data_IF_664820479199
#
_entry.id   IF_664820479199
#
_cell.length_a   1.000
_cell.length_b   1.000
_cell.length_c   1.000
_cell.angle_alpha   90.00
_cell.angle_beta   90.00
_cell.angle_gamma   90.00
#
_symmetry.space_group_name_H-M   'P 1'
#
loop_
_entity.id
_entity.type
_entity.pdbx_description
1 polymer ?
#
# COMPACT_ATOMS: atom_id res chain seq x y z
N UNK A 1 -89.82 10.57 13.85
CA UNK A 1 -90.10 11.21 15.44
C UNK A 1 -88.82 11.09 15.93
N UNK A 2 -88.50 12.33 16.77
CA UNK A 2 -87.26 12.53 17.53
C UNK A 2 -85.58 12.29 16.73
N UNK A 3 -84.98 13.76 17.50
CA UNK A 3 -83.86 14.45 16.91
C UNK A 3 -83.45 14.02 18.25
N UNK A 4 -82.48 13.86 18.56
CA UNK A 4 -81.05 13.94 19.85
C UNK A 4 -79.70 14.12 19.35
N UNK A 5 -79.51 14.90 19.59
CA UNK A 5 -78.32 15.92 19.36
C UNK A 5 -76.74 15.45 19.98
N UNK A 6 -76.03 15.38 19.18
CA UNK A 6 -74.59 15.14 19.69
C UNK A 6 -74.12 16.02 19.75
N UNK A 7 -73.58 16.32 20.98
CA UNK A 7 -72.42 17.08 21.42
C UNK A 7 -70.78 16.41 20.99
N UNK A 8 -70.67 17.76 19.97
CA UNK A 8 -68.88 17.50 19.81
C UNK A 8 -68.11 18.10 20.62
N UNK A 9 -67.17 17.00 21.41
CA UNK A 9 -66.45 17.73 22.50
C UNK A 9 -64.90 17.85 21.71
N UNK A 10 -64.24 19.32 21.27
CA UNK A 10 -63.36 19.63 21.11
C UNK A 10 -61.85 18.99 21.93
N UNK A 11 -61.07 17.89 21.47
CA UNK A 11 -59.96 17.45 21.70
C UNK A 11 -58.36 17.96 21.93
N UNK A 12 -58.25 19.34 22.58
CA UNK A 12 -57.09 19.48 22.02
C UNK A 12 -55.89 19.02 22.39
N UNK A 13 -55.61 18.43 20.64
CA UNK A 13 -53.57 17.88 20.83
C UNK A 13 -52.85 18.63 21.09
N UNK A 14 -51.91 18.52 21.78
CA UNK A 14 -50.61 19.26 22.37
C UNK A 14 -50.30 18.32 21.24
N UNK A 15 -49.34 18.70 20.49
CA UNK A 15 -48.03 18.65 19.81
C UNK A 15 -46.99 18.79 20.35
N UNK A 16 -46.42 18.05 21.24
CA UNK A 16 -45.16 17.96 21.95
C UNK A 16 -43.76 18.08 20.54
N UNK A 17 -43.43 19.02 20.48
CA UNK A 17 -42.24 18.70 19.68
C UNK A 17 -41.16 18.90 20.13
N UNK A 18 -40.44 17.45 20.09
CA UNK A 18 -39.35 17.00 20.35
C UNK A 18 -37.98 17.40 19.71
N UNK A 19 -37.23 18.13 20.61
CA UNK A 19 -36.17 19.04 20.02
C UNK A 19 -34.94 18.08 19.36
N UNK A 20 -35.27 17.33 18.49
CA UNK A 20 -33.65 16.19 18.01
C UNK A 20 -32.21 17.20 18.24
N UNK A 21 -31.69 17.26 19.61
CA UNK A 21 -30.12 17.72 19.93
C UNK A 21 -29.23 16.90 18.66
N UNK A 22 -28.82 17.14 17.11
CA UNK A 22 -27.92 17.13 16.53
C UNK A 22 -26.80 17.53 17.21
N UNK A 23 -25.97 16.60 18.03
CA UNK A 23 -24.65 16.60 18.66
C UNK A 23 -23.80 16.76 17.19
N UNK A 24 -23.04 17.16 17.54
CA UNK A 24 -21.87 17.34 16.13
C UNK A 24 -21.43 16.07 16.18
N UNK A 25 -21.19 15.19 14.92
CA UNK A 25 -20.67 13.88 14.65
C UNK A 25 -19.07 13.98 15.08
N UNK A 26 -18.69 13.03 16.65
CA UNK A 26 -17.41 13.20 16.68
C UNK A 26 -16.71 12.60 15.73
N UNK A 27 -15.64 12.79 15.26
CA UNK A 27 -14.77 13.00 14.08
C UNK A 27 -13.74 11.74 14.44
N UNK A 28 -13.84 10.44 14.47
CA UNK A 28 -13.35 9.33 14.98
C UNK A 28 -11.75 9.66 14.78
N UNK A 29 -10.83 10.35 15.43
CA UNK A 29 -9.66 10.80 14.94
C UNK A 29 -9.15 8.84 15.35
N UNK A 30 -8.37 8.34 14.45
CA UNK A 30 -8.08 7.14 14.41
C UNK A 30 -6.84 7.80 14.43
N UNK A 31 -6.28 7.78 15.95
CA UNK A 31 -4.75 7.57 15.60
C UNK A 31 -3.66 6.86 14.97
N UNK A 32 -2.74 7.69 14.26
CA UNK A 32 -2.06 7.29 13.30
C UNK A 32 -1.03 5.57 14.03
N UNK A 33 -1.36 4.97 12.95
CA UNK A 33 -0.44 3.40 13.67
C UNK A 33 0.75 4.01 13.57
N UNK A 34 1.63 3.18 14.18
CA UNK A 34 3.29 3.61 14.38
C UNK A 34 3.77 2.31 13.64
N UNK A 35 4.43 2.53 12.65
CA UNK A 35 5.17 0.79 12.56
C UNK A 35 6.47 0.90 13.11
N UNK A 36 7.12 -0.27 13.42
CA UNK A 36 8.02 -0.43 13.91
C UNK A 36 9.35 0.70 13.84
N UNK A 37 9.85 1.14 14.38
CA UNK A 37 10.82 2.40 14.45
C UNK A 37 11.03 3.47 14.29
N UNK A 38 9.95 3.83 14.63
CA UNK A 38 8.93 5.40 14.90
C UNK A 38 8.39 6.11 13.55
N UNK A 39 8.01 5.02 12.47
CA UNK A 39 7.69 5.79 11.42
C UNK A 39 6.25 5.91 11.93
N UNK A 40 5.39 7.26 11.58
CA UNK A 40 3.80 7.21 11.19
C UNK A 40 3.51 7.51 9.82
N UNK A 41 3.31 6.44 9.10
CA UNK A 41 2.44 5.89 7.75
C UNK A 41 0.96 6.24 7.44
N UNK A 42 0.52 7.48 7.08
CA UNK A 42 -0.73 7.29 7.23
C UNK A 42 -1.74 6.28 6.42
N UNK A 43 -2.77 5.79 6.46
CA UNK A 43 -3.31 5.24 5.57
C UNK A 43 -3.84 4.87 4.30
N UNK A 44 -4.10 6.56 3.63
CA UNK A 44 -3.65 7.04 2.37
C UNK A 44 -2.09 7.61 1.62
N UNK A 45 -1.03 7.15 2.12
CA UNK A 45 0.36 8.24 2.44
C UNK A 45 0.34 8.48 0.70
N UNK A 46 0.74 10.10 0.72
CA UNK A 46 1.32 10.44 -0.41
C UNK A 46 2.56 9.62 -0.64
N UNK A 47 3.32 9.68 -2.08
CA UNK A 47 4.53 9.31 -2.34
C UNK A 47 5.51 9.35 -1.29
N UNK A 48 5.45 10.91 -0.52
CA UNK A 48 6.84 11.42 -0.06
C UNK A 48 6.75 10.84 1.76
N UNK A 49 5.39 10.26 2.01
CA UNK A 49 5.44 9.46 3.32
C UNK A 49 5.80 7.99 2.77
N UNK A 50 6.45 7.73 2.10
CA UNK A 50 6.88 5.81 1.96
C UNK A 50 8.27 6.36 2.69
N UNK A 51 8.48 5.29 3.30
CA UNK A 51 9.95 4.75 3.77
C UNK A 51 11.10 4.39 2.69
N UNK A 52 11.19 5.13 1.45
CA UNK A 52 12.03 4.61 0.73
C UNK A 52 13.52 4.42 0.79
N UNK A 53 14.02 4.83 2.61
CA UNK A 53 15.21 4.33 3.24
C UNK A 53 15.17 2.35 3.79
N UNK A 54 13.80 1.78 3.60
CA UNK A 54 13.75 0.67 3.46
C UNK A 54 13.32 -0.35 2.36
N UNK A 55 13.27 0.69 1.14
CA UNK A 55 13.61 0.33 -0.14
C UNK A 55 14.63 -0.18 -1.02
N UNK A 56 14.90 -1.77 -1.61
CA UNK A 56 15.94 -1.39 -2.60
C UNK A 56 15.65 -0.49 -3.69
N UNK A 57 16.00 0.37 -4.24
CA UNK A 57 16.72 1.28 -4.72
C UNK A 57 17.08 0.69 -6.36
N UNK A 58 16.53 0.60 -7.47
CA UNK A 58 17.46 0.19 -8.82
C UNK A 58 16.91 1.23 -9.70
N UNK A 59 17.95 1.75 -10.00
CA UNK A 59 18.37 2.82 -11.25
C UNK A 59 18.64 2.55 -12.45
N UNK A 60 17.65 3.07 -13.98
CA UNK A 60 18.15 2.83 -14.76
C UNK A 60 18.36 4.17 -15.42
N UNK A 61 19.51 4.21 -16.26
CA UNK A 61 19.43 5.82 -16.95
C UNK A 61 19.54 6.91 -16.35
N UNK A 62 18.53 7.34 -16.49
CA UNK A 62 18.76 8.62 -15.61
C UNK A 62 17.43 8.71 -14.45
N UNK A 63 16.73 7.74 -14.49
CA UNK A 63 15.94 7.45 -13.17
C UNK A 63 14.95 8.51 -13.03
N UNK A 64 14.33 8.86 -14.09
CA UNK A 64 13.34 10.46 -13.74
C UNK A 64 11.76 9.85 -13.60
N UNK A 65 11.59 8.80 -13.91
CA UNK A 65 10.19 7.86 -13.98
C UNK A 65 10.45 7.09 -12.52
N UNK A 66 9.52 6.94 -11.87
CA UNK A 66 9.33 6.17 -10.42
C UNK A 66 8.34 5.89 -9.99
N UNK A 67 8.44 4.19 -9.69
CA UNK A 67 7.43 3.45 -9.13
C UNK A 67 7.70 3.01 -7.56
N UNK A 68 6.99 3.04 -7.06
CA UNK A 68 7.47 2.08 -5.65
C UNK A 68 6.72 0.56 -5.99
N UNK A 69 6.96 -0.46 -5.48
CA UNK A 69 6.73 -2.03 -5.45
C UNK A 69 6.68 -2.84 -4.41
N UNK A 70 5.32 -3.62 -3.95
CA UNK A 70 5.60 -4.31 -2.75
C UNK A 70 5.49 -5.65 -3.46
N UNK A 71 6.65 -6.84 -2.80
CA UNK A 71 7.38 -7.35 -4.08
C UNK A 71 7.99 -8.39 -3.36
N UNK A 72 6.92 -10.06 -3.50
CA UNK A 72 7.43 -10.85 -2.48
C UNK A 72 8.55 -11.96 -3.62
N UNK A 73 9.61 -12.01 -2.75
CA UNK A 73 10.71 -12.78 -3.82
C UNK A 73 10.50 -14.56 -4.89
N UNK A 74 9.01 -14.98 -4.01
CA UNK A 74 8.49 -15.91 -4.32
C UNK A 74 7.09 -16.24 -5.29
N UNK A 75 6.43 -15.18 -5.69
CA UNK A 75 5.62 -14.65 -5.99
C UNK A 75 5.51 -14.59 -7.76
N UNK A 76 5.64 -15.74 -8.52
CA UNK A 76 5.57 -15.71 -10.44
C UNK A 76 5.17 -14.22 -10.76
N UNK A 77 3.94 -13.91 -10.26
CA UNK A 77 3.52 -12.63 -10.94
C UNK A 77 4.86 -11.44 -10.61
N UNK A 78 5.40 -11.12 -9.34
CA UNK A 78 6.83 -10.05 -9.23
C UNK A 78 7.69 -10.48 -9.71
N UNK A 79 8.26 -11.75 -10.27
CA UNK A 79 9.08 -12.06 -11.30
C UNK A 79 8.69 -11.40 -12.72
N UNK A 80 7.46 -11.76 -13.45
CA UNK A 80 7.02 -11.64 -14.72
C UNK A 80 7.15 -9.79 -14.46
N UNK A 81 6.43 -8.93 -13.63
CA UNK A 81 6.72 -7.53 -13.54
C UNK A 81 8.09 -7.14 -13.17
N UNK A 82 8.75 -7.60 -12.81
CA UNK A 82 10.10 -7.11 -12.79
C UNK A 82 10.83 -7.39 -13.85
N UNK A 83 10.55 -8.70 -14.80
CA UNK A 83 11.01 -8.25 -16.32
C UNK A 83 10.58 -7.17 -17.18
N UNK A 84 9.32 -6.98 -16.70
CA UNK A 84 8.75 -6.06 -17.66
C UNK A 84 8.84 -4.65 -17.72
N UNK A 85 9.47 -4.53 -15.78
CA UNK A 85 10.20 -3.26 -15.68
C UNK A 85 11.74 -2.91 -16.09
N UNK A 86 12.14 -4.31 -16.35
CA UNK A 86 13.76 -4.51 -17.00
C UNK A 86 13.42 -3.78 -18.41
N UNK A 87 12.45 -3.57 -18.95
CA UNK A 87 12.49 -3.21 -20.82
C UNK A 87 12.19 -1.91 -20.98
N UNK A 88 12.07 -1.06 -19.65
CA UNK A 88 11.41 -0.17 -19.46
C UNK A 88 13.20 0.95 -19.24
N UNK A 89 13.31 2.46 -19.83
CA UNK A 89 14.22 3.02 -19.68
C UNK A 89 13.95 4.01 -18.75
N UNK A 90 14.66 5.44 -17.99
CA UNK A 90 14.99 6.25 -17.31
C UNK A 90 13.89 6.20 -16.18
N UNK A 91 14.10 4.25 -15.42
CA UNK A 91 12.89 4.46 -14.13
C UNK A 91 13.82 3.99 -13.17
N UNK A 92 13.49 4.72 -12.01
CA UNK A 92 13.74 4.48 -10.57
C UNK A 92 12.62 3.38 -9.85
N UNK A 93 13.31 1.98 -9.61
CA UNK A 93 12.14 1.42 -9.45
C UNK A 93 12.39 0.88 -7.81
N UNK A 94 11.59 0.92 -6.74
CA UNK A 94 11.90 1.39 -4.91
C UNK A 94 10.70 -0.41 -4.71
N UNK A 95 11.96 -0.85 -4.91
CA UNK A 95 11.63 -2.58 -4.22
C UNK A 95 11.25 -2.45 -2.45
N UNK A 96 9.74 -2.96 -1.78
CA UNK A 96 9.76 -2.60 -0.55
C UNK A 96 9.49 -3.98 -0.35
N UNK A 97 10.07 -5.20 0.30
CA UNK A 97 10.46 -6.25 0.04
C UNK A 97 8.59 -6.99 0.73
N UNK A 98 8.22 -7.57 0.67
CA UNK A 98 6.86 -7.76 0.85
C UNK A 98 6.29 -9.36 1.13
N UNK A 99 6.61 -10.19 2.42
CA UNK A 99 6.97 -11.25 1.73
C UNK A 99 5.67 -11.98 2.61
N UNK A 100 5.02 -12.20 1.75
CA UNK A 100 3.32 -13.15 1.66
C UNK A 100 3.14 -14.21 1.24
N UNK A 101 3.91 -14.49 0.33
CA UNK A 101 3.52 -15.68 -0.35
C UNK A 101 3.91 -17.48 0.17
N UNK A 102 4.81 -17.35 0.89
CA UNK A 102 5.46 -18.36 1.67
C UNK A 102 5.61 -17.97 2.92
N UNK A 103 6.38 -19.50 3.00
CA UNK A 103 6.98 -19.22 4.79
C UNK A 103 8.38 -18.84 4.97
N UNK A 104 9.10 -19.36 3.75
CA UNK A 104 10.78 -18.71 3.32
C UNK A 104 11.00 -17.09 3.19
N UNK A 105 9.51 -16.81 2.42
CA UNK A 105 10.06 -15.56 1.68
C UNK A 105 10.35 -14.67 2.91
N UNK A 106 10.33 -14.56 4.39
CA UNK A 106 10.49 -13.66 5.23
C UNK A 106 11.64 -13.85 5.69
N UNK A 107 12.77 -15.49 5.48
CA UNK A 107 13.44 -15.70 5.96
C UNK A 107 14.75 -15.07 4.90
N UNK A 108 13.74 -15.74 3.41
CA UNK A 108 14.60 -15.00 1.79
C UNK A 108 14.64 -13.49 2.50
N UNK A 109 13.61 -12.68 2.76
CA UNK A 109 14.04 -11.09 2.74
C UNK A 109 15.13 -10.55 3.23
N UNK A 110 14.80 -11.31 4.68
CA UNK A 110 16.10 -11.03 6.00
C UNK A 110 17.54 -11.19 5.03
N UNK A 111 17.60 -12.64 4.44
CA UNK A 111 18.90 -12.33 4.05
C UNK A 111 19.73 -11.28 3.02
N UNK A 112 18.34 -11.50 2.52
CA UNK A 112 18.80 -10.29 0.90
C UNK A 112 19.08 -8.81 1.64
N UNK A 113 17.93 -8.18 3.01
CA UNK A 113 18.21 -6.82 3.59
C UNK A 113 20.34 -7.32 4.40
N UNK A 114 20.10 -8.05 5.03
CA UNK A 114 21.40 -8.24 5.38
C UNK A 114 22.61 -8.97 4.67
N UNK A 115 22.66 -8.85 3.36
CA UNK A 115 23.22 -8.81 1.85
C UNK A 115 24.41 -7.61 2.10
N UNK A 116 25.89 -7.86 1.69
CA UNK A 116 26.33 -6.52 1.55
C UNK A 116 26.00 -5.70 0.42
N UNK A 117 25.67 -6.26 -1.01
CA UNK A 117 24.82 -6.38 -1.87
C UNK A 117 23.52 -6.76 -2.03
N UNK A 118 23.00 -6.01 -1.52
CA UNK A 118 20.84 -6.26 -1.11
C UNK A 118 20.75 -5.95 -2.49
N UNK A 119 20.96 -5.42 -3.63
CA UNK A 119 19.98 -5.29 -5.03
C UNK A 119 20.79 -6.14 -6.06
N UNK A 120 21.57 -7.17 -5.56
CA UNK A 120 22.49 -7.49 -6.29
C UNK A 120 21.52 -9.32 -5.82
N UNK A 121 21.74 -9.44 -4.55
CA UNK A 121 20.92 -10.54 -3.89
C UNK A 121 19.70 -10.60 -3.94
N UNK A 122 18.77 -9.53 -4.49
CA UNK A 122 17.47 -9.41 -4.94
C UNK A 122 17.14 -10.25 -6.01
N UNK A 123 18.37 -9.44 -6.64
CA UNK A 123 17.70 -9.68 -8.60
C UNK A 123 18.13 -11.23 -8.48
N UNK A 124 19.11 -11.94 -7.94
CA UNK A 124 19.97 -13.50 -7.67
C UNK A 124 18.71 -14.33 -7.09
N UNK A 125 18.14 -13.76 -6.47
CA UNK A 125 17.04 -14.60 -5.74
C UNK A 125 15.90 -14.61 -6.48
N UNK A 126 15.09 -13.62 -7.35
CA UNK A 126 13.99 -13.18 -7.90
C UNK A 126 14.28 -13.54 -8.98
N UNK A 127 14.97 -13.19 -9.98
CA UNK A 127 15.62 -13.87 -11.32
C UNK A 127 15.92 -15.16 -11.51
N UNK A 128 17.29 -15.27 -10.99
CA UNK A 128 17.62 -16.61 -11.10
C UNK A 128 17.49 -17.89 -10.05
N UNK A 129 16.68 -17.39 -9.31
CA UNK A 129 16.36 -18.44 -7.78
C UNK A 129 17.45 -18.87 -7.40
N UNK A 130 18.53 -17.82 -6.88
CA UNK A 130 20.11 -17.98 -5.99
C UNK A 130 19.31 -17.38 -4.56
N UNK A 131 19.71 -18.46 -3.73
CA UNK A 131 19.48 -18.09 -2.34
C UNK A 131 20.82 -16.81 -1.80
N UNK A 132 20.80 -15.91 -1.28
CA UNK A 132 21.51 -15.30 -0.22
C UNK A 132 22.37 -15.86 -0.07
N UNK A 133 23.61 -15.58 0.74
CA UNK A 133 24.37 -16.47 1.58
C UNK A 133 24.54 -15.93 2.39
N UNK A 134 23.97 -14.65 2.64
CA UNK A 134 24.01 -14.14 4.14
C UNK A 134 22.70 -14.72 5.09
N UNK A 135 22.91 -14.28 6.27
CA UNK A 135 22.35 -14.99 7.40
C UNK A 135 21.87 -13.82 7.45
N UNK A 136 20.02 -14.10 8.11
CA UNK A 136 19.44 -13.93 8.16
C UNK A 136 19.23 -13.05 9.41
N UNK A 137 20.10 -12.56 10.26
CA UNK A 137 20.47 -12.51 11.39
C UNK A 137 20.83 -10.98 11.72
N UNK A 138 20.89 -10.15 10.83
CA UNK A 138 20.81 -8.35 11.08
C UNK A 138 19.39 -7.91 11.37
N UNK A 139 19.33 -6.83 11.83
CA UNK A 139 18.69 -5.48 11.79
C UNK A 139 17.78 -5.72 10.84
N UNK A 140 16.52 -5.81 10.64
CA UNK A 140 15.87 -5.89 9.24
C UNK A 140 14.25 -5.28 9.51
N UNK A 141 14.07 -4.06 8.60
CA UNK A 141 12.68 -3.36 8.66
C UNK A 141 11.62 -4.76 7.82
N UNK A 142 11.83 -6.35 7.87
CA UNK A 142 11.03 -6.81 6.92
C UNK A 142 9.45 -6.82 7.66
N UNK A 143 9.67 -6.97 8.88
CA UNK A 143 8.11 -7.11 9.09
C UNK A 143 7.23 -5.74 9.65
N UNK A 144 7.75 -4.41 10.12
CA UNK A 144 7.31 -3.04 9.36
C UNK A 144 6.41 -2.99 7.97
N UNK A 145 7.91 -3.53 7.27
CA UNK A 145 7.09 -3.61 5.37
C UNK A 145 6.08 -4.18 5.17
N UNK A 146 5.81 -5.80 6.04
CA UNK A 146 4.97 -6.57 6.09
C UNK A 146 3.51 -6.03 6.60
N UNK A 147 4.12 -5.05 7.65
CA UNK A 147 2.09 -4.49 8.22
C UNK A 147 2.18 -3.29 7.56
N UNK A 148 3.24 -2.66 7.17
CA UNK A 148 3.28 -1.07 6.03
C UNK A 148 2.53 -1.94 4.68
N UNK A 149 2.64 -2.78 4.28
CA UNK A 149 1.85 -2.92 2.56
C UNK A 149 0.53 -3.83 3.13
N UNK A 150 0.23 -4.14 4.27
CA UNK A 150 -1.22 -4.74 4.40
C UNK A 150 -1.96 -3.46 4.77
N UNK A 151 -0.96 -2.32 5.52
CA UNK A 151 -1.77 -1.07 5.71
C UNK A 151 -2.34 0.19 4.45
N UNK A 152 -1.47 -0.23 3.73
CA UNK A 152 -1.44 0.80 2.42
C UNK A 152 -2.49 -0.15 1.50
N UNK A 153 -3.33 -1.42 1.66
CA UNK A 153 -4.02 -2.44 1.40
C UNK A 153 -3.30 -3.10 -0.04
N UNK A 154 -2.16 -3.59 0.04
CA UNK A 154 -1.58 -4.36 -0.64
C UNK A 154 -2.10 -6.08 -0.27
N UNK A 155 -3.43 -6.65 -1.01
CA UNK A 155 -3.94 -7.13 -0.52
C UNK A 155 -2.99 -8.57 -1.72
N UNK A 156 -2.20 -8.33 -2.57
CA UNK A 156 -1.70 -9.06 -3.19
C UNK A 156 -0.71 -8.97 -3.76
N UNK A 157 0.75 -9.70 -4.43
CA UNK A 157 2.15 -9.21 -5.01
C UNK A 157 2.18 -9.88 -6.45
N UNK A 158 2.17 -8.54 -7.45
CA UNK A 158 3.04 -7.04 -6.89
C UNK A 158 2.01 -6.21 -7.01
N UNK A 159 1.49 -5.40 -5.84
CA UNK A 159 0.98 -4.15 -5.75
C UNK A 159 1.98 -3.12 -5.71
N UNK A 160 1.68 -1.83 -6.50
CA UNK A 160 2.69 -0.97 -6.58
C UNK A 160 2.16 0.67 -6.64
N UNK A 161 2.52 1.44 -6.72
CA UNK A 161 2.41 2.95 -6.92
C UNK A 161 3.50 4.01 -7.52
N UNK A 162 2.19 4.54 -8.12
CA UNK A 162 3.10 5.84 -8.63
C UNK A 162 3.26 7.21 -7.84
N UNK A 163 4.12 7.89 -8.35
CA UNK A 163 4.42 9.68 -7.83
C UNK A 163 3.15 9.89 -7.51
N UNK A 164 1.70 10.00 -8.45
CA UNK A 164 0.12 10.40 -8.35
C UNK A 164 -0.01 10.02 -6.78
N UNK A 165 0.34 9.11 -6.57
CA UNK A 165 -0.52 8.43 -5.27
C UNK A 165 -1.29 7.39 -6.19
N UNK A 166 -1.31 6.77 -7.39
CA UNK A 166 -2.46 5.97 -7.85
C UNK A 166 -1.45 4.46 -7.57
N UNK A 167 -2.57 3.38 -7.39
CA UNK A 167 -2.17 2.03 -6.63
C UNK A 167 -2.81 1.32 -8.07
N UNK A 168 -2.18 0.13 -8.30
CA UNK A 168 -1.94 -0.92 -9.36
C UNK A 168 -1.85 -2.23 -8.42
N UNK A 169 -2.29 -3.60 -9.02
CA UNK A 169 -2.09 -4.75 -8.13
C UNK A 169 -1.66 -5.53 -9.37
N UNK A 170 -1.17 -6.61 -9.19
CA UNK A 170 -0.40 -7.56 -10.48
C UNK A 170 0.22 -7.24 -11.14
N UNK A 171 0.54 -8.11 -11.69
CA UNK A 171 1.80 -8.01 -13.26
C UNK A 171 1.18 -6.90 -14.54
N UNK A 172 1.89 -5.61 -14.75
CA UNK A 172 1.50 -4.86 -16.25
C UNK A 172 2.64 -5.23 -17.15
N UNK A 173 2.24 -5.25 -18.57
CA UNK A 173 3.46 -5.04 -19.72
C UNK A 173 3.77 -3.83 -19.57
N UNK A 174 5.02 -3.63 -19.85
CA UNK A 174 6.27 -2.61 -20.24
C UNK A 174 5.02 -1.26 -21.16
N UNK A 175 4.48 -2.20 -21.95
CA UNK A 175 4.23 -0.95 -22.93
C UNK A 175 2.52 -0.49 -22.28
N UNK A 176 2.35 -1.43 -21.53
CA UNK A 176 1.27 -0.50 -20.42
C UNK A 176 1.22 0.33 -19.08
N UNK A 177 2.76 -0.06 -18.96
CA UNK A 177 3.10 1.03 -17.54
C UNK A 177 3.67 2.31 -18.45
N UNK A 178 4.44 2.08 -19.34
CA UNK A 178 4.87 3.50 -20.07
C UNK A 178 3.91 4.85 -19.79
N UNK A 179 2.95 4.80 -20.86
CA UNK A 179 2.03 5.76 -20.48
C UNK A 179 1.78 6.61 -19.53
N UNK A 180 1.48 5.46 -18.38
CA UNK A 180 1.34 5.63 -16.87
C UNK A 180 2.46 6.41 -16.31
N UNK A 181 3.09 6.05 -16.35
CA UNK A 181 4.74 6.93 -15.96
C UNK A 181 5.10 8.45 -16.31
N UNK A 182 4.61 8.10 -17.65
CA UNK A 182 5.02 9.33 -18.13
C UNK A 182 3.90 10.58 -17.92
N UNK A 183 2.77 10.12 -17.59
CA UNK A 183 1.38 11.06 -16.79
C UNK A 183 1.97 11.40 -15.88
N UNK A 184 3.19 11.14 -14.78
CA UNK A 184 3.25 11.19 -13.73
C UNK A 184 4.66 12.42 -13.37
N UNK A 185 5.43 12.33 -14.59
CA UNK A 185 6.19 13.50 -14.90
C UNK A 185 5.75 15.07 -15.16
N UNK A 186 4.55 14.87 -15.49
CA UNK A 186 4.03 15.97 -15.80
C UNK A 186 3.99 17.29 -14.66
N UNK A 187 3.90 17.39 -13.42
CA UNK A 187 3.49 17.96 -12.24
C UNK A 187 4.92 18.44 -11.48
#
# INVERSE_FOLDING_TARGET
MERIGVAVTAAALLLAAAARADGPAAGRLTAPETSGAGIVVPENPAWSDLPFQWALTVKRGAGRREIAIFSDPNCPFCRRFERELAELDDLTVHVFMYPVIRHESARQAKAVWCSPDRVGAWNDLVRRRIEPDAKPDCETPIEELAALGRRLGARSTPTWFLRSGARYSGAMKAADIEPLLDATRAK
#
